data_IF_678140236267
#
_entry.id   IF_678140236267
#
_cell.length_a   1.000
_cell.length_b   1.000
_cell.length_c   1.000
_cell.angle_alpha   90.00
_cell.angle_beta   90.00
_cell.angle_gamma   90.00
#
_symmetry.space_group_name_H-M   'P 1'
#
loop_
_entity.id
_entity.type
_entity.pdbx_description
1 polymer ?
#
# COMPACT_ATOMS: atom_id res chain seq x y z
N UNK A 1 6.43 54.94 30.85
CA UNK A 1 5.66 54.56 29.45
C UNK A 1 5.79 52.90 29.67
N UNK A 2 4.43 51.95 30.41
CA UNK A 2 3.93 50.84 30.70
C UNK A 2 4.23 50.69 29.07
N UNK A 3 4.53 49.13 28.90
CA UNK A 3 3.66 48.39 28.49
C UNK A 3 3.92 46.85 28.41
N UNK A 4 3.46 45.76 28.62
CA UNK A 4 3.57 44.99 28.96
C UNK A 4 3.00 43.91 27.83
N UNK A 5 3.11 42.83 27.82
CA UNK A 5 2.52 41.77 27.20
C UNK A 5 3.75 40.24 26.98
N UNK A 6 3.62 39.34 27.64
CA UNK A 6 3.66 38.14 27.69
C UNK A 6 2.72 37.04 26.77
N UNK A 7 3.49 36.81 25.31
CA UNK A 7 2.51 35.73 24.84
C UNK A 7 3.51 34.56 24.15
N UNK A 8 3.66 33.16 25.53
CA UNK A 8 3.97 32.04 25.33
C UNK A 8 2.59 32.00 24.26
N UNK A 9 2.94 31.63 22.78
CA UNK A 9 2.42 29.78 22.46
C UNK A 9 3.27 28.77 22.01
N UNK A 10 3.00 27.59 21.84
CA UNK A 10 3.96 26.57 20.78
C UNK A 10 3.19 26.49 19.66
N UNK A 11 3.68 26.51 18.85
CA UNK A 11 3.85 25.95 17.52
C UNK A 11 4.29 24.83 17.07
N UNK A 12 3.33 23.88 17.42
CA UNK A 12 2.74 22.47 16.49
C UNK A 12 4.16 21.75 16.23
N UNK A 13 5.04 20.92 16.75
CA UNK A 13 5.36 19.58 16.35
C UNK A 13 4.70 18.78 15.54
N UNK A 14 5.01 19.23 13.79
CA UNK A 14 4.01 18.45 12.84
C UNK A 14 4.74 16.87 13.35
N UNK A 15 3.63 16.40 14.06
CA UNK A 15 3.90 14.54 13.60
C UNK A 15 3.98 14.33 11.94
N UNK A 16 5.55 14.09 11.72
CA UNK A 16 5.75 14.36 10.27
C UNK A 16 5.88 12.33 10.64
N UNK A 17 4.61 11.93 10.22
CA UNK A 17 4.67 10.44 10.19
C UNK A 17 6.25 10.09 9.59
N UNK A 18 7.10 9.16 10.07
CA UNK A 18 7.91 8.95 9.96
C UNK A 18 7.82 8.15 8.48
N UNK A 19 8.59 9.25 7.66
CA UNK A 19 8.96 8.35 6.12
C UNK A 19 8.88 6.76 5.78
N UNK A 20 7.91 6.15 5.24
CA UNK A 20 7.69 5.42 4.95
C UNK A 20 9.06 4.57 4.59
N UNK A 21 9.94 3.84 5.42
CA UNK A 21 10.89 3.19 4.75
C UNK A 21 10.85 1.94 3.89
N UNK A 22 11.02 2.74 2.61
CA UNK A 22 10.74 1.98 1.28
C UNK A 22 11.38 1.08 1.34
N UNK A 23 11.59 0.17 1.12
CA UNK A 23 12.34 -1.12 1.05
C UNK A 23 12.59 -2.07 -0.31
N UNK A 24 11.49 -2.15 -1.06
CA UNK A 24 11.71 -2.10 -2.34
C UNK A 24 11.49 -1.27 -3.50
N UNK A 25 11.94 -1.09 -4.77
CA UNK A 25 11.61 0.03 -5.05
C UNK A 25 11.62 -0.98 -6.76
N UNK A 26 10.52 -0.76 -7.47
CA UNK A 26 10.94 -2.08 -8.50
C UNK A 26 10.13 -1.08 -10.00
N UNK A 27 10.90 -1.42 -11.03
CA UNK A 27 9.96 -1.23 -11.55
C UNK A 27 9.31 -1.72 -12.92
N UNK A 28 8.33 -1.35 -13.46
CA UNK A 28 7.20 -2.23 -14.52
C UNK A 28 8.08 -3.16 -15.14
N UNK A 29 9.14 -2.87 -15.68
CA UNK A 29 9.81 -3.66 -16.58
C UNK A 29 10.30 -4.78 -15.98
N UNK A 30 10.70 -4.94 -14.41
CA UNK A 30 10.47 -6.15 -13.76
C UNK A 30 9.21 -6.59 -13.28
N UNK A 31 8.42 -7.23 -14.18
CA UNK A 31 7.09 -7.61 -14.12
C UNK A 31 7.33 -8.55 -12.68
N UNK A 32 8.46 -10.34 -13.36
CA UNK A 32 8.54 -10.83 -12.07
C UNK A 32 8.84 -10.44 -11.12
N UNK A 33 10.11 -9.70 -10.81
CA UNK A 33 9.96 -9.19 -9.34
C UNK A 33 8.98 -8.31 -8.50
N UNK A 34 8.08 -7.65 -9.48
CA UNK A 34 7.37 -6.87 -8.84
C UNK A 34 5.56 -7.75 -8.73
N UNK A 35 5.57 -8.85 -9.28
CA UNK A 35 4.52 -9.84 -9.31
C UNK A 35 4.66 -10.55 -7.95
N UNK A 36 5.61 -11.01 -7.35
CA UNK A 36 6.27 -11.52 -6.75
C UNK A 36 6.13 -10.74 -5.48
N UNK A 37 6.53 -9.68 -5.41
CA UNK A 37 6.28 -8.31 -4.64
C UNK A 37 5.32 -7.85 -4.28
N UNK A 38 4.23 -7.67 -5.36
CA UNK A 38 2.78 -7.47 -4.90
C UNK A 38 2.47 -9.12 -3.96
N UNK A 39 2.35 -9.84 -4.51
CA UNK A 39 1.98 -11.14 -3.80
C UNK A 39 2.07 -11.24 -2.41
N UNK A 40 3.59 -10.97 -2.36
CA UNK A 40 3.78 -11.02 -0.69
C UNK A 40 3.02 -9.31 -0.17
N UNK A 41 3.17 -8.69 -0.96
CA UNK A 41 2.34 -7.45 0.37
C UNK A 41 0.62 -7.67 0.60
N UNK A 42 0.32 -8.74 -0.14
CA UNK A 42 -2.08 -8.57 -0.64
C UNK A 42 -1.73 -10.12 0.01
N UNK A 43 -0.47 -11.03 0.59
CA UNK A 43 -0.60 -12.52 1.07
C UNK A 43 -1.55 -12.27 2.13
N UNK A 44 -3.07 -13.32 2.53
CA UNK A 44 -3.70 -13.73 3.15
C UNK A 44 -4.56 -12.31 3.42
N UNK A 45 -4.65 -11.33 2.58
CA UNK A 45 -5.14 -10.41 2.78
C UNK A 45 -6.64 -9.93 2.63
N UNK A 46 -7.09 -11.05 1.23
CA UNK A 46 -8.10 -11.08 0.56
C UNK A 46 -7.60 -12.23 -0.93
N UNK A 47 -8.28 -11.70 -2.28
CA UNK A 47 -7.82 -12.32 -3.24
C UNK A 47 -7.02 -11.84 -3.74
N UNK A 48 -5.96 -12.38 -4.23
CA UNK A 48 -4.63 -11.42 -5.34
C UNK A 48 -4.38 -12.70 -6.71
N UNK A 49 -4.28 -11.76 -7.71
CA UNK A 49 -4.42 -12.79 -9.10
C UNK A 49 -2.79 -11.89 -9.73
N UNK A 50 -1.88 -12.29 -9.89
CA UNK A 50 -0.86 -11.80 -10.62
C UNK A 50 -0.83 -13.03 -12.14
N UNK A 51 -0.63 -12.65 -12.86
CA UNK A 51 -0.87 -13.38 -14.48
C UNK A 51 0.74 -11.93 -15.26
N UNK A 52 1.21 -12.87 -16.27
CA UNK A 52 2.06 -11.93 -16.83
C UNK A 52 1.67 -10.53 -17.78
N UNK A 53 0.60 -10.40 -17.46
CA UNK A 53 -0.59 -8.87 -17.74
C UNK A 53 -1.05 -7.72 -16.66
N UNK A 54 -1.51 -8.51 -16.01
CA UNK A 54 -1.93 -8.02 -14.96
C UNK A 54 -1.48 -8.16 -13.45
N UNK A 55 -1.51 -7.60 -13.01
CA UNK A 55 -1.69 -7.76 -11.06
C UNK A 55 -3.11 -6.95 -10.21
N UNK A 56 -3.74 -7.84 -9.38
CA UNK A 56 -4.69 -7.73 -8.60
C UNK A 56 -5.06 -7.80 -7.53
N UNK A 57 -5.64 -7.10 -6.49
CA UNK A 57 -5.96 -7.54 -5.30
C UNK A 57 -7.04 -6.96 -5.39
N UNK A 58 -8.03 -7.83 -4.55
CA UNK A 58 -9.48 -7.20 -3.95
C UNK A 58 -10.03 -7.80 -2.34
N UNK A 59 -10.38 -7.01 -1.79
CA UNK A 59 -10.20 -7.71 -0.14
C UNK A 59 -11.62 -8.22 -0.64
N UNK A 60 -12.14 -9.25 0.44
CA UNK A 60 -13.35 -10.04 0.63
C UNK A 60 -13.54 -10.01 1.94
N UNK A 61 -15.12 -9.69 1.77
CA UNK A 61 -16.34 -9.72 3.04
C UNK A 61 -15.94 -10.63 4.48
N UNK A 62 -15.87 -10.07 5.36
CA UNK A 62 -17.40 -8.29 5.50
C UNK A 62 -16.38 -7.28 5.75
N UNK A 63 -14.80 -7.58 5.39
CA UNK A 63 -14.22 -5.93 5.30
C UNK A 63 -14.52 -4.96 4.23
N UNK A 64 -14.46 -4.19 4.75
CA UNK A 64 -14.33 -3.05 3.52
C UNK A 64 -13.94 -2.97 1.94
N UNK A 65 -14.98 -3.01 1.15
CA UNK A 65 -14.89 -3.45 -0.29
C UNK A 65 -13.58 -2.14 -0.61
N UNK A 66 -12.69 -3.05 -1.47
CA UNK A 66 -11.17 -1.90 -2.14
C UNK A 66 -10.93 -2.97 -2.67
N UNK A 67 -9.69 -2.55 -4.04
CA UNK A 67 -9.05 -3.24 -4.71
C UNK A 67 -8.17 -2.42 -5.44
N UNK A 68 -6.95 -2.75 -5.88
CA UNK A 68 -6.26 -2.35 -6.45
C UNK A 68 -5.99 -3.04 -8.00
N UNK A 69 -5.62 -2.82 -9.26
CA UNK A 69 -5.21 -3.55 -10.34
C UNK A 69 -4.46 -2.28 -11.15
N UNK A 70 -3.08 -3.18 -11.76
CA UNK A 70 -2.08 -2.54 -12.39
C UNK A 70 -1.66 -3.83 -13.02
N UNK A 71 -1.51 -3.13 -14.65
CA UNK A 71 -1.63 -3.80 -15.80
C UNK A 71 0.04 -3.46 -16.35
N UNK A 72 0.47 -4.86 -16.88
CA UNK A 72 1.91 -4.69 -17.30
C UNK A 72 2.40 -3.25 -18.59
N UNK A 73 1.52 -2.44 -18.98
CA UNK A 73 2.24 -1.60 -19.59
C UNK A 73 1.92 -0.40 -18.82
N UNK A 74 1.55 -0.58 -17.22
CA UNK A 74 1.70 0.18 -16.43
C UNK A 74 0.04 1.53 -16.21
N UNK A 75 -0.66 0.99 -16.58
CA UNK A 75 -2.22 1.47 -17.04
C UNK A 75 -2.59 0.81 -15.13
N UNK A 76 -3.49 1.67 -14.25
CA UNK A 76 -3.65 1.32 -13.08
C UNK A 76 -5.53 1.40 -12.78
N UNK A 77 -5.66 0.45 -11.97
CA UNK A 77 -7.43 0.86 -11.59
C UNK A 77 -7.76 0.69 -10.16
N UNK A 78 -7.99 1.74 -9.34
CA UNK A 78 -8.32 1.62 -8.04
C UNK A 78 -9.85 1.48 -7.74
N UNK A 79 -10.20 0.67 -7.04
CA UNK A 79 -11.79 0.43 -6.96
C UNK A 79 -11.64 0.75 -5.33
N UNK A 80 -11.91 2.23 -5.26
CA UNK A 80 -13.27 2.84 -4.60
C UNK A 80 -12.98 4.46 -4.34
N UNK A 81 -14.15 5.37 -5.03
CA UNK A 81 -14.96 5.05 -5.58
C UNK A 81 -14.51 5.76 -6.96
N UNK A 82 -14.28 4.55 -7.53
CA UNK A 82 -14.19 4.67 -9.46
C UNK A 82 -13.47 6.37 -9.84
N UNK A 83 -12.35 6.39 -9.60
CA UNK A 83 -11.39 7.40 -10.20
C UNK A 83 -10.26 6.59 -10.94
N UNK A 84 -10.57 6.42 -12.32
CA UNK A 84 -9.62 5.58 -13.53
C UNK A 84 -8.55 6.70 -13.23
N UNK A 85 -7.64 6.08 -12.98
CA UNK A 85 -6.04 7.22 -13.31
C UNK A 85 -5.45 7.17 -14.51
N UNK A 86 -5.60 7.77 -15.13
CA UNK A 86 -5.32 7.68 -16.48
C UNK A 86 -3.71 8.46 -16.46
N UNK A 87 -3.25 7.23 -16.05
CA UNK A 87 -1.97 7.58 -15.53
C UNK A 87 -0.89 6.27 -15.61
N UNK A 88 0.36 6.33 -16.67
CA UNK A 88 1.00 5.51 -16.97
C UNK A 88 2.22 5.58 -15.68
N UNK A 89 2.36 4.46 -14.85
CA UNK A 89 3.33 4.32 -13.56
C UNK A 89 4.40 3.41 -14.02
N UNK A 90 5.81 3.67 -13.89
CA UNK A 90 6.98 2.96 -14.58
C UNK A 90 7.29 2.35 -13.04
N UNK A 91 7.28 2.83 -12.39
CA UNK A 91 7.85 2.42 -10.55
C UNK A 91 6.61 2.16 -9.99
N UNK A 92 7.22 0.96 -9.02
CA UNK A 92 6.47 0.71 -7.58
C UNK A 92 7.61 0.89 -6.60
N UNK A 93 6.92 1.29 -5.42
CA UNK A 93 7.72 1.17 -4.35
C UNK A 93 7.04 0.71 -2.95
N UNK A 94 7.43 -0.63 -2.33
CA UNK A 94 6.78 -0.94 -1.13
C UNK A 94 7.62 -0.90 -0.08
N UNK A 95 6.32 -0.03 0.97
CA UNK A 95 7.22 -0.24 2.18
C UNK A 95 7.50 -1.49 3.09
N UNK A 96 8.60 -1.53 4.32
CA UNK A 96 9.03 -2.43 5.14
C UNK A 96 7.96 -3.34 5.55
N UNK A 97 7.01 -2.50 5.58
CA UNK A 97 5.49 -3.23 6.56
C UNK A 97 4.57 -4.22 5.83
N UNK A 98 4.64 -3.60 4.76
CA UNK A 98 4.09 -4.39 3.22
C UNK A 98 2.29 -3.96 3.80
N UNK A 99 2.13 -2.52 4.05
CA UNK A 99 1.01 -1.96 4.42
C UNK A 99 0.39 -0.53 3.62
N UNK A 100 1.83 -0.35 2.61
CA UNK A 100 1.18 0.63 0.78
C UNK A 100 2.29 0.23 -0.06
N UNK A 101 1.82 0.59 -1.05
CA UNK A 101 2.07 0.72 -2.66
C UNK A 101 1.76 2.02 -2.90
N UNK A 102 3.38 2.70 -3.48
CA UNK A 102 3.31 3.87 -4.21
C UNK A 102 3.74 3.35 -5.50
N UNK A 103 3.18 3.78 -6.35
CA UNK A 103 3.21 3.39 -8.22
C UNK A 103 3.55 5.70 -8.80
N UNK A 104 3.96 5.23 -9.34
CA UNK A 104 5.21 6.07 -9.38
C UNK A 104 5.54 6.38 -11.11
N UNK A 105 5.09 7.74 -11.88
CA UNK A 105 4.49 7.82 -13.05
C UNK A 105 5.09 9.55 -13.38
N UNK A 106 4.90 9.63 -14.92
CA UNK A 106 5.64 10.76 -14.72
C UNK A 106 5.20 11.58 -14.73
N UNK A 107 3.26 11.79 -14.97
CA UNK A 107 2.64 12.98 -14.41
C UNK A 107 2.03 12.91 -13.37
N UNK A 108 1.55 11.56 -12.73
CA UNK A 108 1.70 11.81 -11.26
C UNK A 108 2.37 10.65 -10.35
N UNK A 109 2.12 10.32 -8.93
CA UNK A 109 2.44 9.15 -8.28
C UNK A 109 1.10 9.15 -7.08
N UNK A 110 0.95 8.11 -6.91
CA UNK A 110 -0.68 7.11 -6.23
C UNK A 110 -0.28 6.38 -5.06
N UNK A 111 -0.98 6.66 -3.98
CA UNK A 111 -0.06 5.62 -2.99
C UNK A 111 -1.85 4.80 -2.40
N UNK A 112 -1.36 3.71 -3.11
CA UNK A 112 -2.35 2.96 -2.28
C UNK A 112 -2.31 2.47 -0.84
N UNK A 113 -2.69 2.62 0.12
CA UNK A 113 -2.57 2.10 1.80
C UNK A 113 -3.80 0.77 2.26
N UNK A 114 -3.57 -0.18 2.17
CA UNK A 114 -4.10 -1.09 2.97
C UNK A 114 -5.14 -0.22 4.11
N UNK A 115 -6.29 -0.73 4.15
CA UNK A 115 -7.25 -0.16 5.51
C UNK A 115 -6.86 -1.27 6.67
N UNK A 116 -6.27 -0.44 7.98
CA UNK A 116 -6.27 -1.29 9.05
C UNK A 116 -7.06 -2.75 9.36
N UNK A 117 -8.60 -2.73 8.96
CA UNK A 117 -9.63 -3.30 9.13
C UNK A 117 -9.11 -4.37 8.28
N UNK A 118 -8.57 -4.32 6.90
CA UNK A 118 -8.15 -5.80 6.91
C UNK A 118 -6.79 -6.18 6.90
N UNK A 119 -5.41 -5.31 7.54
CA UNK A 119 -4.21 -5.58 7.76
C UNK A 119 -4.41 -6.59 9.03
N UNK A 120 -5.43 -6.08 9.85
CA UNK A 120 -6.03 -7.62 11.24
C UNK A 120 -5.93 -9.05 10.51
N UNK A 121 -6.20 -9.31 9.56
CA UNK A 121 -5.99 -10.30 9.07
C UNK A 121 -4.38 -10.98 9.06
N UNK A 122 -3.50 -10.67 8.68
CA UNK A 122 -2.08 -11.18 8.57
C UNK A 122 -1.68 -11.38 10.48
N UNK A 123 -2.05 -10.38 11.32
CA UNK A 123 -1.94 -10.78 12.81
C UNK A 123 -2.66 -12.52 12.98
N UNK A 124 -3.75 -12.62 12.49
CA UNK A 124 -4.65 -13.61 12.96
C UNK A 124 -4.40 -15.00 12.18
N UNK A 125 -3.65 -14.91 10.81
CA UNK A 125 -2.76 -16.11 10.92
C UNK A 125 -1.69 -16.60 11.33
N UNK A 126 -0.84 -15.51 11.75
CA UNK A 126 0.79 -15.76 12.73
C UNK A 126 0.57 -16.78 13.57
N UNK A 127 -1.36 -16.67 14.45
CA UNK A 127 -1.83 -17.47 15.51
C UNK A 127 -2.16 -18.92 15.01
N UNK A 128 -2.39 -19.21 14.05
CA UNK A 128 -2.98 -20.26 13.38
C UNK A 128 -1.77 -21.12 13.24
N UNK A 129 -0.49 -20.90 12.18
CA UNK A 129 0.65 -21.41 11.71
C UNK A 129 1.49 -22.19 13.04
N UNK A 130 0.83 -21.59 14.22
CA UNK A 130 1.48 -22.46 15.97
C UNK A 130 0.89 -23.93 15.65
N UNK A 131 -0.06 -24.10 15.37
CA UNK A 131 -0.56 -25.51 15.58
C UNK A 131 -0.57 -26.48 14.47
N UNK A 132 -0.11 -26.37 12.91
CA UNK A 132 0.71 -27.30 12.07
C UNK A 132 1.83 -27.93 12.62
N UNK A 133 2.69 -27.87 13.13
CA UNK A 133 3.65 -27.87 13.42
C UNK A 133 4.06 -29.30 14.06
N UNK A 134 3.36 -30.14 14.21
CA UNK A 134 3.30 -31.46 15.31
C UNK A 134 2.41 -32.44 14.42
N UNK A 135 2.60 -32.85 13.22
CA UNK A 135 2.73 -34.41 13.09
C UNK A 135 4.11 -34.98 12.34
#
# INVERSE_FOLDING_TARGET
>A
ITDITNKLTPGSDKFTAPSPRVVKDIGISDWEGLSEAFREMFDGLGRVEASESSLQYESVPPDVATGISLSRDGSMLANMPLHGIDSRFERAQIDDRRESIRLIGPSMDYTYRVPPAILRRRGRLRGLSRLWRLR
#
